data_IF_051175802995
#
_entry.id   IF_051175802995
#
_cell.length_a   1.000
_cell.length_b   1.000
_cell.length_c   1.000
_cell.angle_alpha   90.00
_cell.angle_beta   90.00
_cell.angle_gamma   90.00
#
_symmetry.space_group_name_H-M   'P 1'
#
loop_
_entity.id
_entity.type
_entity.pdbx_description
1 polymer ?
#
# COMPACT_ATOMS: atom_id res chain seq x y z
N UNK A 1 -23.49 -13.68 6.99
CA UNK A 1 -21.77 -14.24 6.44
C UNK A 1 -20.90 -13.48 7.42
N UNK A 2 -20.27 -14.00 7.41
CA UNK A 2 -18.87 -13.60 8.19
C UNK A 2 -18.14 -13.25 7.14
N UNK A 3 -18.05 -12.05 6.79
CA UNK A 3 -16.99 -11.52 5.43
C UNK A 3 -15.66 -11.78 5.78
N UNK A 4 -14.50 -13.02 5.33
CA UNK A 4 -13.19 -13.19 5.38
C UNK A 4 -12.47 -12.65 4.92
N UNK A 5 -11.35 -12.54 5.36
CA UNK A 5 -10.23 -11.37 4.22
C UNK A 5 -9.73 -12.55 3.80
N UNK A 6 -9.40 -12.28 2.56
CA UNK A 6 -8.28 -13.22 1.33
C UNK A 6 -6.75 -12.82 2.08
N UNK A 7 -6.19 -14.09 1.58
CA UNK A 7 -4.71 -14.62 2.62
C UNK A 7 -4.34 -13.40 1.94
N UNK A 8 -3.10 -13.46 2.83
CA UNK A 8 -1.74 -12.11 2.24
C UNK A 8 -1.55 -11.96 0.68
N UNK A 9 -0.61 -13.04 0.37
CA UNK A 9 -0.25 -13.20 -0.81
C UNK A 9 -1.44 -12.73 -1.89
N UNK A 10 -2.61 -13.23 -1.56
CA UNK A 10 -3.61 -12.83 -2.13
C UNK A 10 -4.24 -11.22 -2.58
N UNK A 11 -3.56 -10.28 -1.83
CA UNK A 11 -4.03 -8.82 -1.34
C UNK A 11 -2.70 -8.59 -2.61
N UNK A 12 -3.44 -7.33 -3.34
CA UNK A 12 -2.58 -6.77 -4.50
C UNK A 12 -2.67 -5.01 -3.41
N UNK A 13 -3.72 -4.74 -3.38
CA UNK A 13 -4.09 -3.46 -2.42
C UNK A 13 -5.27 -3.24 -2.24
N UNK A 14 -5.13 -2.11 -1.25
CA UNK A 14 -6.63 -1.73 -0.62
C UNK A 14 -7.07 -0.31 -0.88
N UNK A 15 -8.40 -0.45 -1.16
CA UNK A 15 -8.33 1.42 -1.85
C UNK A 15 -9.81 1.71 -0.25
N UNK A 16 -9.39 3.00 -0.27
CA UNK A 16 -10.73 3.36 0.34
C UNK A 16 -11.97 3.57 -0.35
N UNK A 17 -13.09 3.36 -0.14
CA UNK A 17 -14.18 3.80 -1.25
C UNK A 17 -15.47 4.30 -0.36
N UNK A 18 -16.28 4.97 -1.23
CA UNK A 18 -17.38 5.65 -0.58
C UNK A 18 -18.84 4.59 -0.96
N UNK A 19 -19.54 4.08 -0.45
CA UNK A 19 -20.87 3.50 -0.74
C UNK A 19 -22.07 4.39 0.13
N UNK A 20 -23.20 4.39 -0.19
CA UNK A 20 -24.37 4.36 0.46
C UNK A 20 -24.41 4.50 1.65
N UNK A 21 -23.67 3.64 2.36
CA UNK A 21 -23.79 2.80 3.72
C UNK A 21 -22.68 3.21 4.58
N UNK A 22 -21.18 4.42 4.22
CA UNK A 22 -20.63 4.61 4.66
C UNK A 22 -19.02 4.48 3.68
N UNK A 23 -17.81 4.58 4.84
CA UNK A 23 -16.66 4.05 3.87
C UNK A 23 -16.36 3.03 3.87
N UNK A 24 -15.93 1.77 3.10
CA UNK A 24 -15.93 0.60 3.16
C UNK A 24 -14.38 0.55 2.72
N UNK A 25 -14.16 -0.25 2.50
CA UNK A 25 -12.60 -0.76 1.93
C UNK A 25 -12.78 -2.22 0.65
N UNK A 26 -12.46 -1.24 -0.79
CA UNK A 26 -11.84 -2.48 -1.76
C UNK A 26 -10.62 -2.69 -1.84
N UNK A 27 -10.56 -4.12 -1.94
CA UNK A 27 -9.83 -5.13 -1.82
C UNK A 27 -9.24 -4.96 -3.29
N UNK A 28 -8.07 -4.97 -4.38
CA UNK A 28 -8.12 -5.48 -5.24
C UNK A 28 -7.01 -7.02 -4.72
N UNK A 29 -7.24 -8.08 -5.46
CA UNK A 29 -6.36 -9.24 -5.76
C UNK A 29 -5.65 -9.22 -6.58
N UNK A 30 -4.57 -10.45 -6.54
CA UNK A 30 -3.42 -10.29 -7.28
C UNK A 30 -3.82 -11.44 -8.72
N UNK A 31 -4.84 -11.73 -8.66
CA UNK A 31 -5.45 -12.05 -10.13
C UNK A 31 -6.53 -11.14 -10.45
N UNK A 32 -6.19 -10.16 -10.33
CA UNK A 32 -7.22 -9.11 -11.09
C UNK A 32 -8.97 -9.02 -10.29
N UNK A 33 -8.93 -9.68 -9.51
CA UNK A 33 -10.61 -9.62 -8.68
C UNK A 33 -10.88 -8.56 -8.01
N UNK A 34 -12.15 -7.99 -7.43
CA UNK A 34 -12.42 -7.16 -6.51
C UNK A 34 -12.80 -7.91 -5.35
N UNK A 35 -12.93 -7.42 -4.26
CA UNK A 35 -13.84 -7.37 -3.31
C UNK A 35 -14.13 -6.28 -2.59
N UNK A 36 -15.39 -6.02 -2.16
CA UNK A 36 -15.49 -4.68 -1.25
C UNK A 36 -16.34 -5.66 0.06
N UNK A 37 -14.94 -5.06 0.93
CA UNK A 37 -15.31 -5.26 2.56
C UNK A 37 -16.31 -4.08 3.02
N UNK A 38 -16.79 -4.47 3.61
CA UNK A 38 -17.69 -3.61 4.21
C UNK A 38 -17.01 -2.88 6.12
N UNK A 39 -15.92 -2.70 5.96
CA UNK A 39 -15.22 -1.99 6.81
C UNK A 39 -14.56 -0.91 6.15
N UNK A 40 -13.81 0.17 7.61
CA UNK A 40 -13.53 1.20 7.35
C UNK A 40 -11.67 0.44 6.63
N UNK A 41 -10.86 1.28 5.72
CA UNK A 41 -9.66 1.21 6.16
C UNK A 41 -8.68 0.98 7.28
N UNK A 42 -8.78 1.38 8.41
CA UNK A 42 -8.63 1.87 9.58
C UNK A 42 -8.85 0.22 10.15
N UNK A 43 -10.06 -0.16 9.95
CA UNK A 43 -10.86 -1.52 10.56
C UNK A 43 -9.54 -2.58 9.83
N UNK A 44 -10.00 -2.21 8.67
CA UNK A 44 -9.31 -3.86 7.64
C UNK A 44 -8.29 -4.04 7.68
N UNK A 45 -7.23 -2.87 7.94
CA UNK A 45 -5.73 -3.09 8.43
C UNK A 45 -5.32 -3.06 9.62
N UNK A 46 -6.17 -2.81 10.55
CA UNK A 46 -6.02 -3.49 12.31
C UNK A 46 -6.28 -4.92 11.92
N UNK A 47 -7.07 -5.72 10.98
CA UNK A 47 -7.53 -6.80 11.45
C UNK A 47 -7.00 -8.09 10.48
N UNK A 48 -6.20 -6.85 9.20
CA UNK A 48 -4.84 -8.10 8.38
C UNK A 48 -3.82 -8.20 9.66
N UNK A 49 -3.12 -7.40 10.62
CA UNK A 49 -2.01 -6.90 11.54
C UNK A 49 -2.38 -8.04 12.17
N UNK A 50 -3.83 -7.97 13.10
CA UNK A 50 -4.48 -8.93 14.33
C UNK A 50 -4.23 -10.28 13.97
N UNK A 51 -4.36 -10.63 12.59
CA UNK A 51 -3.89 -11.98 12.01
C UNK A 51 -2.98 -12.48 12.43
N UNK A 52 -1.44 -12.06 12.23
CA UNK A 52 -0.61 -12.12 12.30
C UNK A 52 -0.02 -11.71 13.80
N UNK A 53 -1.16 -11.38 14.74
CA UNK A 53 -0.82 -11.37 16.31
C UNK A 53 0.05 -9.91 16.52
N UNK A 54 -0.15 -9.19 15.10
CA UNK A 54 0.98 -7.26 15.37
C UNK A 54 -0.25 -6.61 15.50
N UNK A 55 0.84 -5.76 15.97
CA UNK A 55 -0.25 -3.97 16.15
C UNK A 55 0.27 -3.16 15.54
N UNK A 56 -0.55 -2.35 14.59
CA UNK A 56 -0.45 -1.16 13.45
C UNK A 56 0.51 -0.40 13.95
N UNK A 57 0.54 -0.07 14.88
CA UNK A 57 1.26 1.08 15.70
C UNK A 57 2.79 1.05 15.78
N UNK A 58 2.73 -0.70 16.50
CA UNK A 58 3.95 -0.89 16.40
C UNK A 58 4.70 -1.21 15.57
N UNK A 59 4.53 -2.20 14.38
CA UNK A 59 4.70 -1.95 13.04
C UNK A 59 4.61 -0.78 12.41
N UNK A 60 4.51 0.06 12.70
CA UNK A 60 4.62 1.71 11.85
C UNK A 60 5.86 2.31 12.53
N UNK A 61 5.87 2.25 13.68
CA UNK A 61 7.64 2.63 14.86
C UNK A 61 8.42 2.07 14.12
N UNK A 62 8.48 0.36 14.07
CA UNK A 62 9.29 -0.68 13.70
C UNK A 62 9.46 -0.05 11.92
N UNK A 63 9.03 -0.04 11.28
CA UNK A 63 9.53 0.76 9.86
C UNK A 63 10.09 2.23 9.65
N UNK A 64 9.60 2.79 10.60
CA UNK A 64 10.11 4.46 10.90
C UNK A 64 11.53 4.39 11.61
N UNK A 65 11.96 2.31 11.82
CA UNK A 65 13.76 2.70 11.89
C UNK A 65 14.37 2.39 10.56
N UNK A 66 13.63 2.14 9.16
CA UNK A 66 14.52 1.91 7.98
C UNK A 66 13.94 3.17 7.11
N UNK A 67 12.60 4.14 7.21
CA UNK A 67 12.38 5.13 6.70
C UNK A 67 12.96 6.27 6.71
N UNK A 68 13.31 6.40 8.26
CA UNK A 68 13.49 7.69 8.73
C UNK A 68 12.62 8.98 9.00
N UNK A 69 10.91 8.11 8.59
CA UNK A 69 9.82 9.39 8.46
C UNK A 69 9.27 9.09 9.74
N UNK A 70 8.35 9.66 10.06
CA UNK A 70 7.34 9.99 10.98
C UNK A 70 5.99 9.61 10.48
N UNK A 71 5.72 9.71 9.64
CA UNK A 71 4.59 9.68 8.71
C UNK A 71 4.28 8.79 7.56
N UNK A 72 3.13 7.94 7.17
CA UNK A 72 3.33 7.33 5.70
C UNK A 72 4.25 6.24 6.02
N UNK A 73 4.40 5.23 6.80
CA UNK A 73 5.65 4.51 7.20
C UNK A 73 4.40 3.29 6.56
N UNK A 74 5.08 2.32 6.06
CA UNK A 74 4.66 1.05 5.19
C UNK A 74 4.07 -0.06 6.59
N UNK A 75 3.65 -0.79 6.45
CA UNK A 75 3.03 -1.82 7.36
C UNK A 75 2.91 -3.03 6.95
N UNK A 76 4.27 -3.53 7.72
CA UNK A 76 4.51 -5.18 7.44
C UNK A 76 3.61 -6.04 8.03
N UNK A 77 2.52 -6.44 7.81
CA UNK A 77 2.13 -7.28 8.49
C UNK A 77 2.85 -8.90 8.25
N UNK A 78 3.55 -9.19 7.28
CA UNK A 78 4.09 -10.42 6.97
C UNK A 78 5.05 -10.21 6.05
N UNK A 79 5.61 -10.79 5.08
CA UNK A 79 7.03 -10.98 4.44
C UNK A 79 5.94 -11.32 2.69
N UNK A 80 4.75 -11.36 2.12
CA UNK A 80 3.89 -11.38 1.98
C UNK A 80 2.72 -10.44 1.91
N UNK A 81 2.90 -9.40 3.04
CA UNK A 81 1.89 -8.37 3.01
C UNK A 81 2.26 -7.26 3.71
N UNK A 82 3.32 -6.32 2.94
CA UNK A 82 4.30 -5.00 3.19
C UNK A 82 3.00 -4.00 2.27
N UNK A 83 2.25 -3.43 2.98
CA UNK A 83 1.42 -2.45 2.89
C UNK A 83 2.26 -1.04 2.89
N UNK A 84 2.19 -0.49 1.73
CA UNK A 84 2.75 1.07 1.60
C UNK A 84 1.68 1.83 1.02
N UNK A 85 1.53 3.13 1.90
CA UNK A 85 0.83 3.95 1.83
C UNK A 85 0.54 4.95 0.45
N UNK A 86 -0.21 5.10 -0.25
CA UNK A 86 -0.56 6.08 -1.56
C UNK A 86 -1.57 6.91 -1.16
N UNK A 87 -1.29 8.13 -1.82
CA UNK A 87 -2.16 8.88 -1.65
C UNK A 87 -3.04 8.62 -3.26
N UNK A 88 -4.01 8.55 -3.13
CA UNK A 88 -5.21 7.93 -4.68
C UNK A 88 -6.49 8.90 -4.61
N UNK A 89 -6.84 10.17 -3.53
CA UNK A 89 -7.76 10.72 -3.99
C UNK A 89 -7.72 12.03 -2.51
N UNK A 90 -8.39 13.62 -3.34
CA UNK A 90 -8.33 14.30 -2.44
C UNK A 90 -9.80 14.27 -1.44
N UNK A 91 -9.27 14.74 -0.30
CA UNK A 91 -10.29 14.56 0.54
C UNK A 91 -12.07 15.68 0.30
N UNK A 92 -12.89 14.68 0.55
CA UNK A 92 -14.17 15.56 0.32
C UNK A 92 -14.74 16.51 1.38
N UNK A 93 -14.34 15.52 2.75
CA UNK A 93 -14.52 16.39 4.00
C UNK A 93 -13.46 16.08 4.81
N UNK A 94 -13.86 17.37 5.77
CA UNK A 94 -12.49 17.02 6.78
C UNK A 94 -12.49 15.46 7.80
N UNK A 95 -11.35 14.54 7.71
CA UNK A 95 -11.02 13.03 8.05
C UNK A 95 -11.26 12.28 7.08
N UNK A 96 -11.43 12.56 6.02
CA UNK A 96 -11.59 11.70 5.03
C UNK A 96 -10.12 10.53 4.84
N UNK A 97 -10.56 9.41 4.45
CA UNK A 97 -9.69 8.36 4.29
C UNK A 97 -9.29 8.51 2.50
N UNK A 98 -7.56 9.15 2.77
CA UNK A 98 -7.72 9.15 1.30
C UNK A 98 -6.17 8.84 0.73
N UNK A 99 -5.76 8.17 1.51
CA UNK A 99 -4.75 6.59 1.43
C UNK A 99 -5.00 5.22 1.20
N UNK A 100 -4.71 4.78 -0.24
CA UNK A 100 -4.60 3.57 -0.53
C UNK A 100 -3.35 2.85 0.56
N UNK A 101 -3.33 1.65 -0.01
CA UNK A 101 -2.24 0.75 0.42
C UNK A 101 -1.90 -0.38 0.20
N UNK A 102 -1.12 -0.24 -1.37
CA UNK A 102 -0.72 -1.20 -1.78
C UNK A 102 0.71 -2.23 -1.73
N UNK A 103 0.35 -3.46 -1.87
CA UNK A 103 0.99 -4.58 -1.48
C UNK A 103 2.52 -4.65 -2.06
N UNK A 104 3.97 -4.23 -1.47
CA UNK A 104 5.07 -4.36 -2.41
C UNK A 104 5.06 -5.52 -2.59
N UNK A 105 4.51 -6.53 -3.01
CA UNK A 105 4.68 -7.72 -3.29
C UNK A 105 4.38 -7.95 -4.73
N UNK A 106 2.92 -7.20 -4.93
CA UNK A 106 1.83 -7.58 -5.76
C UNK A 106 2.63 -5.91 -6.83
N UNK A 107 3.25 -5.24 -6.76
CA UNK A 107 3.65 -4.24 -7.28
C UNK A 107 4.64 -4.99 -8.71
N UNK A 108 4.17 -4.56 -9.86
CA UNK A 108 4.50 -4.89 -10.82
C UNK A 108 5.35 -3.88 -11.46
N UNK A 109 5.48 -2.25 -11.58
CA UNK A 109 5.70 -1.54 -11.93
C UNK A 109 5.05 -0.08 -11.46
N UNK A 110 5.74 1.26 -11.38
CA UNK A 110 5.72 2.55 -11.64
C UNK A 110 6.01 3.75 -13.03
N UNK A 111 4.78 4.02 -12.96
CA UNK A 111 5.04 4.93 -14.16
C UNK A 111 4.76 6.38 -13.66
N UNK A 112 5.19 7.63 -14.48
CA UNK A 112 4.38 8.73 -14.86
C UNK A 112 3.47 8.73 -15.61
N UNK A 113 2.57 9.50 -15.43
CA UNK A 113 1.03 9.38 -15.74
C UNK A 113 1.13 10.26 -16.96
N UNK A 114 0.95 9.61 -18.04
CA UNK A 114 0.86 10.08 -19.29
C UNK A 114 -0.03 11.28 -19.51
N UNK A 115 0.39 12.76 -19.98
CA UNK A 115 -0.41 13.91 -20.23
C UNK A 115 -1.96 13.17 -20.60
N UNK A 116 -2.76 13.65 -20.00
CA UNK A 116 -4.44 13.69 -20.59
C UNK A 116 -4.49 14.58 -22.19
N UNK A 117 -4.29 13.75 -23.20
CA UNK A 117 -4.88 13.63 -24.05
C UNK A 117 -6.31 14.09 -24.45
N UNK A 118 -6.11 15.95 -23.56
CA UNK A 118 -8.08 16.26 -23.82
C UNK A 118 -7.75 16.85 -25.24
N UNK A 119 -9.34 16.46 -25.78
CA UNK A 119 -9.61 16.67 -27.12
C UNK A 119 -9.24 18.87 -27.01
N UNK A 120 -8.02 19.25 -27.50
CA UNK A 120 -8.94 20.58 -27.93
C UNK A 120 -7.95 21.39 -26.45
N UNK A 121 -7.43 21.65 -25.99
CA UNK A 121 -6.85 22.53 -25.31
C UNK A 121 -5.50 23.45 -26.01
N UNK A 122 -5.82 24.16 -27.28
CA UNK A 122 -4.87 25.30 -27.02
C UNK A 122 -4.07 25.86 -26.09
N UNK A 123 -2.73 25.33 -26.20
CA UNK A 123 -1.58 25.94 -25.10
C UNK A 123 -1.56 27.32 -25.30
N UNK A 124 -2.39 27.99 -24.59
CA UNK A 124 -2.39 29.66 -24.03
C UNK A 124 -1.44 29.61 -22.82
N UNK A 125 -0.56 30.21 -23.30
CA UNK A 125 -0.03 30.91 -22.52
C UNK A 125 -0.22 31.64 -21.38
N UNK A 126 -0.86 30.84 -20.54
CA UNK A 126 -1.42 31.52 -19.14
C UNK A 126 -0.22 31.66 -17.80
N UNK A 127 -0.14 32.97 -18.08
CA UNK A 127 0.62 33.42 -16.59
C UNK A 127 0.69 32.49 -15.13
N UNK A 128 1.94 32.47 -15.09
CA UNK A 128 2.65 31.88 -13.41
C UNK A 128 0.91 32.15 -12.55
N UNK A 129 0.85 31.00 -11.94
CA UNK A 129 -0.22 30.99 -10.79
C UNK A 129 0.75 31.43 -9.71
N UNK A 130 0.20 32.14 -9.36
CA UNK A 130 0.79 33.33 -8.08
C UNK A 130 0.51 32.20 -6.87
N UNK A 131 -0.22 31.64 -6.44
CA UNK A 131 0.29 30.67 -5.57
C UNK A 131 1.28 29.48 -5.57
N UNK A 132 1.78 28.82 -4.67
CA UNK A 132 3.08 27.99 -5.08
C UNK A 132 2.20 26.42 -5.30
N UNK A 133 1.14 26.21 -5.84
CA UNK A 133 0.29 24.97 -5.89
C UNK A 133 1.04 24.44 -7.39
N UNK A 134 1.76 23.32 -6.50
CA UNK A 134 2.61 22.68 -8.26
C UNK A 134 1.42 21.82 -8.96
N UNK A 135 1.51 21.67 -10.02
CA UNK A 135 0.70 21.09 -10.18
C UNK A 135 0.57 19.37 -10.06
N UNK A 136 -0.48 18.63 -9.64
CA UNK A 136 -0.46 17.68 -9.14
C UNK A 136 0.48 16.13 -9.63
N UNK A 137 1.92 16.08 -9.58
CA UNK A 137 2.49 15.22 -10.24
C UNK A 137 1.86 13.72 -10.10
N UNK A 138 1.16 13.29 -10.91
CA UNK A 138 0.42 12.00 -10.98
C UNK A 138 1.28 11.07 -11.16
N UNK A 139 1.33 9.87 -10.24
CA UNK A 139 2.03 8.45 -11.32
C UNK A 139 0.75 7.38 -11.78
N UNK A 140 1.13 6.61 -11.97
CA UNK A 140 0.70 5.16 -12.30
C UNK A 140 0.99 4.47 -11.93
N UNK A 141 0.69 3.33 -10.58
CA UNK A 141 1.05 1.84 -10.15
C UNK A 141 0.79 0.88 -11.13
N UNK A 142 1.30 -0.02 -11.74
CA UNK A 142 0.76 -1.23 -12.08
C UNK A 142 0.94 -1.88 -11.20
N UNK A 143 -0.21 -3.19 -11.33
CA UNK A 143 -0.02 -4.29 -9.97
C UNK A 143 -0.22 -5.73 -10.98
N UNK A 144 -0.23 -6.54 -10.32
CA UNK A 144 -0.40 -8.40 -10.29
C UNK A 144 -2.00 -8.28 -10.32
N UNK A 145 -1.90 -8.84 -11.82
CA UNK A 145 -3.55 -9.03 -12.58
C UNK A 145 -3.67 -8.10 -12.93
N UNK A 146 -3.32 -7.13 -13.99
CA UNK A 146 -3.28 -6.03 -14.82
C UNK A 146 -3.86 -4.50 -14.52
N UNK A 147 -4.33 -4.74 -13.30
CA UNK A 147 -4.82 -3.34 -12.30
C UNK A 147 -3.86 -2.47 -12.25
N UNK A 148 -4.43 -1.13 -12.69
CA UNK A 148 -3.93 0.18 -12.46
C UNK A 148 -4.30 1.03 -11.74
N UNK A 149 -3.21 2.02 -10.96
CA UNK A 149 -4.07 3.28 -9.66
C UNK A 149 -3.16 4.07 -10.35
N UNK A 150 -4.12 5.35 -10.65
CA UNK A 150 -3.86 6.45 -10.41
C UNK A 150 -3.46 6.85 -8.85
N UNK A 151 -2.19 7.67 -8.56
CA UNK A 151 -2.04 8.05 -7.52
C UNK A 151 -1.08 9.50 -7.62
N UNK A 152 -1.82 10.21 -6.57
CA UNK A 152 -1.71 11.98 -6.22
C UNK A 152 -0.09 12.41 -5.94
N UNK A 153 0.81 11.35 -5.61
CA UNK A 153 2.24 11.59 -5.63
C UNK A 153 3.16 11.64 -6.74
N UNK A 154 3.97 11.97 -6.80
CA UNK A 154 5.25 12.29 -8.14
C UNK A 154 5.77 10.34 -8.33
N UNK A 155 5.94 10.28 -9.46
CA UNK A 155 7.05 8.50 -9.48
C UNK A 155 8.05 8.79 -8.23
N UNK A 156 9.15 10.12 -8.29
CA UNK A 156 10.22 10.30 -7.81
C UNK A 156 10.07 9.69 -6.45
N UNK A 157 8.40 10.52 -5.39
CA UNK A 157 7.72 9.71 -4.51
C UNK A 157 7.87 8.53 -3.63
N UNK A 158 6.81 8.05 -4.94
CA UNK A 158 6.63 6.90 -4.77
C UNK A 158 7.78 5.94 -5.01
N UNK A 159 8.57 5.68 -6.11
CA UNK A 159 9.79 4.50 -5.80
C UNK A 159 10.32 4.64 -4.27
N UNK A 160 10.52 6.20 -4.28
CA UNK A 160 11.53 5.92 -2.40
C UNK A 160 10.28 4.95 -1.75
N UNK A 161 9.15 5.08 -1.72
CA UNK A 161 8.66 4.45 -0.79
C UNK A 161 8.29 3.12 -0.91
N UNK A 162 8.46 2.82 -2.44
CA UNK A 162 8.65 1.19 -2.53
C UNK A 162 9.56 0.79 -2.40
N UNK A 163 10.90 1.37 -2.71
CA UNK A 163 12.10 1.08 -2.26
C UNK A 163 12.25 0.81 -0.44
N UNK A 164 11.62 1.36 -0.18
CA UNK A 164 11.90 1.50 1.42
C UNK A 164 11.13 0.15 2.03
N UNK A 165 9.67 -0.25 1.69
CA UNK A 165 9.28 -0.98 1.51
C UNK A 165 9.98 -2.50 0.97
N UNK A 166 10.23 -2.39 -0.14
CA UNK A 166 11.10 -3.87 -0.48
C UNK A 166 12.44 -4.19 0.36
N UNK A 167 13.14 -2.77 1.00
CA UNK A 167 14.06 -3.01 1.96
C UNK A 167 13.48 -3.80 3.43
N UNK A 168 12.61 -3.40 3.78
CA UNK A 168 11.84 -3.95 4.99
C UNK A 168 11.34 -5.14 4.56
N UNK A 169 10.80 -5.63 3.42
CA UNK A 169 10.29 -6.74 3.38
C UNK A 169 11.38 -8.16 2.83
N UNK A 170 12.47 -7.51 2.47
CA UNK A 170 13.75 -8.49 2.85
C UNK A 170 14.42 -8.58 4.10
N UNK A 171 14.18 -7.89 5.04
CA UNK A 171 14.65 -8.20 6.31
C UNK A 171 13.29 -9.21 7.10
N UNK A 172 12.35 -8.75 6.22
CA UNK A 172 11.00 -9.75 7.39
C UNK A 172 11.14 -11.52 6.73
N UNK A 173 11.57 -11.44 5.22
CA UNK A 173 11.57 -12.86 4.58
C UNK A 173 13.38 -13.51 5.35
N UNK A 174 13.90 -12.46 5.52
CA UNK A 174 15.60 -13.00 6.19
C UNK A 174 15.05 -13.62 7.36
N UNK A 175 14.31 -12.73 8.64
CA UNK A 175 14.27 -13.14 9.94
C UNK A 175 13.10 -14.57 9.75
N UNK A 176 12.25 -14.88 9.06
CA UNK A 176 11.77 -16.08 8.80
C UNK A 176 11.91 -17.15 8.65
N UNK A 177 13.37 -17.12 7.45
CA UNK A 177 13.95 -17.89 7.20
C UNK A 177 15.10 -18.49 8.12
N UNK A 178 15.74 -17.51 8.78
CA UNK A 178 16.43 -17.58 10.06
C UNK A 178 16.13 -18.27 11.46
N UNK A 179 14.66 -18.26 11.23
CA UNK A 179 13.64 -19.06 12.53
C UNK A 179 13.36 -20.42 12.09
N UNK A 180 13.02 -20.60 10.71
CA UNK A 180 12.89 -21.82 10.36
C UNK A 180 14.11 -22.75 10.15
N UNK A 181 15.47 -21.83 10.28
CA UNK A 181 16.77 -22.59 10.71
C UNK A 181 17.03 -23.18 11.27
N UNK A 182 16.73 -22.06 13.04
CA UNK A 182 17.14 -21.99 14.06
C UNK A 182 16.15 -23.64 15.04
N UNK A 183 14.74 -23.67 14.25
CA UNK A 183 14.12 -24.90 14.58
C UNK A 183 14.49 -25.77 14.37
N UNK A 184 14.83 -26.10 12.75
CA UNK A 184 15.52 -27.33 11.78
C UNK A 184 16.85 -27.99 12.63
N UNK A 185 17.66 -26.86 13.75
CA UNK A 185 19.03 -27.55 14.28
C UNK A 185 18.42 -27.91 15.97
N UNK A 186 17.72 -27.01 16.34
CA UNK A 186 17.21 -27.54 17.91
C UNK A 186 16.29 -28.71 17.46
N UNK A 187 15.49 -29.68 16.60
CA UNK A 187 14.63 -30.45 16.86
C UNK A 187 16.10 -31.41 16.01
N UNK A 188 17.03 -31.44 15.84
CA UNK A 188 18.20 -32.29 16.23
C UNK A 188 19.34 -32.53 16.90
N UNK A 189 19.09 -31.68 17.89
CA UNK A 189 19.27 -32.37 18.98
C UNK A 189 18.59 -32.56 20.24
N UNK A 190 17.65 -32.61 20.04
CA UNK A 190 16.47 -33.63 21.13
C UNK A 190 16.78 -35.02 20.84
N UNK A 191 16.93 -34.87 19.59
CA UNK A 191 16.68 -36.69 18.87
C UNK A 191 18.37 -37.76 18.81
N UNK A 192 18.91 -37.14 20.12
CA UNK A 192 19.66 -37.89 20.45
C UNK A 192 19.70 -38.14 21.95
#
# INVERSE_FOLDING_TARGET
MKETLPKDDEIAALLPTYTQEGDVTRILLTDGTEIVYRRTMRATIRRLARRRCKDVALLRRWASRYTHRTLNNPIAASADLVLVPVKTRRPRVGGDVTMAHINVAALADTFPEPPEEGPGRRRTRLRRPLSGVQPDKHAVLSLAGGASLSVLWSEKTIRAHISAARHIRAELVWDEEEAVLRRLSCGREAAK
#
